data_IF_291359520687
#
_entry.id   IF_291359520687
#
_cell.length_a   1.000
_cell.length_b   1.000
_cell.length_c   1.000
_cell.angle_alpha   90.00
_cell.angle_beta   90.00
_cell.angle_gamma   90.00
#
_symmetry.space_group_name_H-M   'P 1'
#
loop_
_entity.id
_entity.type
_entity.pdbx_description
1 polymer ?
#
# COMPACT_ATOMS: atom_id res chain seq x y z
N UNK A 1 2.60 -10.76 2.85
CA UNK A 1 2.73 -11.58 4.40
C UNK A 1 4.54 -11.91 4.06
N UNK A 2 4.61 -12.47 3.02
CA UNK A 2 6.10 -12.99 2.60
C UNK A 2 7.13 -11.83 2.36
N UNK A 3 6.63 -10.73 1.78
CA UNK A 3 7.60 -9.77 2.13
C UNK A 3 7.65 -9.34 3.28
N UNK A 4 6.96 -9.36 4.17
CA UNK A 4 7.12 -9.01 6.13
C UNK A 4 8.61 -9.91 6.31
N UNK A 5 8.34 -11.23 5.90
CA UNK A 5 9.37 -12.09 6.39
C UNK A 5 10.63 -11.98 6.42
N UNK A 6 10.87 -11.20 5.02
CA UNK A 6 12.02 -10.72 4.46
C UNK A 6 12.33 -9.45 5.04
N UNK A 7 11.65 -8.24 5.27
CA UNK A 7 11.36 -7.29 5.62
C UNK A 7 11.60 -6.84 7.65
N UNK A 8 11.19 -8.40 7.98
CA UNK A 8 10.87 -8.46 9.39
C UNK A 8 10.35 -6.76 9.78
N UNK A 9 11.02 -6.24 11.02
CA UNK A 9 10.73 -5.31 12.22
C UNK A 9 10.39 -3.79 11.03
N UNK A 10 10.80 -4.12 10.15
CA UNK A 10 10.49 -2.53 8.50
C UNK A 10 9.52 -3.00 8.06
N UNK A 11 8.84 -3.54 8.18
CA UNK A 11 7.45 -3.71 7.89
C UNK A 11 6.10 -3.78 8.45
N UNK A 12 5.18 -3.33 8.82
CA UNK A 12 4.17 -3.27 9.52
C UNK A 12 2.77 -3.54 8.32
N UNK A 13 1.98 -4.83 8.86
CA UNK A 13 0.39 -4.75 7.53
C UNK A 13 -0.47 -4.49 8.45
N UNK A 14 -1.74 -3.42 8.06
CA UNK A 14 -2.81 -3.10 8.28
C UNK A 14 -3.89 -3.55 7.70
N UNK A 15 -4.65 -4.38 7.84
CA UNK A 15 -5.73 -4.74 6.82
C UNK A 15 -7.01 -4.56 7.48
N UNK A 16 -7.51 -2.83 6.56
CA UNK A 16 -8.57 -2.69 7.02
C UNK A 16 -9.85 -2.88 6.21
N UNK A 17 -10.77 -3.41 6.67
CA UNK A 17 -11.65 -4.40 6.42
C UNK A 17 -13.34 -3.74 6.56
N UNK A 18 -14.73 -3.38 6.19
CA UNK A 18 -15.92 -3.41 6.56
C UNK A 18 -16.83 -5.18 7.10
N UNK A 19 -16.08 -6.00 7.08
CA UNK A 19 -16.57 -7.46 6.68
C UNK A 19 -15.55 -8.11 8.46
N UNK A 20 -16.47 -8.85 9.27
CA UNK A 20 -16.14 -9.47 10.18
C UNK A 20 -15.26 -10.61 10.04
N UNK A 21 -15.73 -11.39 9.21
CA UNK A 21 -15.16 -12.59 8.38
C UNK A 21 -14.03 -12.40 7.89
N UNK A 22 -13.29 -11.16 7.50
CA UNK A 22 -12.15 -11.30 7.27
C UNK A 22 -11.12 -11.33 8.53
N UNK A 23 -11.38 -10.94 9.55
CA UNK A 23 -10.53 -10.71 10.76
C UNK A 23 -10.61 -12.54 11.44
N UNK A 24 -11.48 -13.26 10.89
CA UNK A 24 -11.34 -14.58 10.94
C UNK A 24 -10.40 -15.79 10.21
N UNK A 25 -11.04 -15.12 8.84
CA UNK A 25 -9.82 -15.47 7.98
C UNK A 25 -8.24 -15.25 8.44
N UNK A 26 -7.91 -13.96 8.67
CA UNK A 26 -6.50 -13.71 8.81
C UNK A 26 -6.09 -14.58 10.25
N UNK A 27 -7.08 -14.97 11.37
CA UNK A 27 -6.61 -15.15 12.29
C UNK A 27 -6.22 -16.94 12.04
N UNK A 28 -6.52 -17.38 10.92
CA UNK A 28 -6.33 -18.53 10.31
C UNK A 28 -4.65 -18.36 9.98
N UNK A 29 -4.33 -17.62 9.27
CA UNK A 29 -2.40 -17.13 8.75
C UNK A 29 -1.93 -17.70 9.65
N UNK A 30 -0.39 -18.34 9.16
CA UNK A 30 0.38 -18.82 10.06
C UNK A 30 1.00 -17.60 10.66
N UNK A 31 0.74 -16.29 9.87
CA UNK A 31 1.43 -14.74 10.33
C UNK A 31 0.50 -13.92 10.79
N UNK A 32 -0.65 -14.29 11.73
CA UNK A 32 -2.06 -13.55 11.86
C UNK A 32 -1.24 -12.85 13.46
N UNK A 33 -0.45 -13.16 14.26
CA UNK A 33 -0.03 -12.34 14.94
C UNK A 33 0.77 -11.09 14.63
N UNK A 34 1.20 -11.29 13.19
CA UNK A 34 1.87 -9.93 12.86
C UNK A 34 0.94 -8.78 12.01
N UNK A 35 0.06 -9.34 11.63
CA UNK A 35 -1.58 -8.79 11.07
C UNK A 35 -1.81 -8.14 11.89
N UNK A 36 -2.36 -6.41 11.57
CA UNK A 36 -3.20 -5.93 12.68
C UNK A 36 -4.84 -5.84 11.88
N UNK A 37 -5.72 -6.46 12.01
CA UNK A 37 -6.85 -5.54 11.51
C UNK A 37 -7.90 -4.61 12.31
N UNK A 38 -8.31 -4.03 11.27
CA UNK A 38 -9.13 -2.70 11.69
C UNK A 38 -10.16 -3.00 10.90
N UNK A 39 -11.41 -2.81 11.93
CA UNK A 39 -12.74 -3.05 11.42
C UNK A 39 -13.10 -1.54 11.28
N UNK A 40 -13.67 -1.09 9.85
CA UNK A 40 -13.72 0.16 9.17
C UNK A 40 -15.34 -0.31 8.69
N UNK A 41 -16.51 0.20 9.72
CA UNK A 41 -18.04 0.19 8.93
C UNK A 41 -17.79 1.42 8.00
N UNK A 42 -17.65 2.26 8.08
CA UNK A 42 -17.57 3.26 6.99
C UNK A 42 -16.70 3.16 5.61
N UNK A 43 -15.86 1.87 5.50
CA UNK A 43 -15.72 1.79 4.02
C UNK A 43 -16.34 1.73 3.20
N UNK A 44 -17.52 1.52 3.46
CA UNK A 44 -18.82 1.30 2.32
C UNK A 44 -18.84 2.68 1.86
N UNK A 45 -19.06 4.37 2.25
CA UNK A 45 -18.43 5.36 2.18
C UNK A 45 -17.93 5.97 1.28
N UNK A 46 -16.72 5.06 1.05
CA UNK A 46 -15.48 5.49 0.10
C UNK A 46 -13.79 4.84 0.46
N UNK A 47 -13.64 5.22 -0.68
CA UNK A 47 -11.86 4.96 -0.29
C UNK A 47 -11.21 5.89 1.13
N UNK A 48 -11.73 6.84 1.39
CA UNK A 48 -11.26 7.71 2.07
C UNK A 48 -11.49 7.52 3.15
N UNK A 49 -12.21 6.65 3.77
CA UNK A 49 -12.94 5.78 5.41
C UNK A 49 -11.56 4.85 5.43
N UNK A 50 -11.58 3.91 4.67
CA UNK A 50 -10.36 2.97 4.84
C UNK A 50 -8.82 3.65 5.08
N UNK A 51 -8.53 4.45 3.85
CA UNK A 51 -7.11 5.09 4.05
C UNK A 51 -7.15 5.67 5.54
N UNK A 52 -8.03 6.47 6.15
CA UNK A 52 -8.39 7.01 7.40
C UNK A 52 -8.00 6.07 8.52
N UNK A 53 -8.73 5.16 8.43
CA UNK A 53 -8.73 4.14 9.03
C UNK A 53 -7.26 3.39 9.85
N UNK A 54 -7.16 3.32 8.63
CA UNK A 54 -5.32 2.58 8.52
C UNK A 54 -4.60 3.28 9.00
N UNK A 55 -4.40 4.81 8.41
CA UNK A 55 -3.35 5.58 9.23
C UNK A 55 -3.60 5.75 10.74
N UNK A 56 -4.92 6.05 11.40
CA UNK A 56 -5.19 6.22 12.59
C UNK A 56 -4.54 4.97 13.70
N UNK A 57 -5.05 3.70 12.67
CA UNK A 57 -4.43 2.51 13.44
C UNK A 57 -2.82 2.36 13.53
N UNK A 58 -2.08 2.88 12.71
CA UNK A 58 -0.27 3.32 13.00
C UNK A 58 0.01 3.25 13.80
N UNK A 59 0.71 2.20 14.62
CA UNK A 59 1.08 2.23 16.04
C UNK A 59 2.84 2.65 16.20
N UNK A 60 3.24 2.88 14.82
CA UNK A 60 5.01 3.44 14.75
C UNK A 60 4.95 4.01 13.92
N UNK A 61 5.79 5.20 13.08
CA UNK A 61 5.91 5.94 12.31
C UNK A 61 6.63 5.08 11.38
N UNK A 62 6.10 5.80 9.85
CA UNK A 62 6.63 4.65 8.53
C UNK A 62 7.28 6.22 7.67
N UNK A 63 8.18 5.30 7.15
CA UNK A 63 8.91 6.78 6.32
C UNK A 63 8.03 6.70 4.60
N UNK A 64 7.25 5.46 4.87
CA UNK A 64 6.49 5.07 3.85
C UNK A 64 5.14 4.51 4.07
N UNK A 65 4.41 4.48 3.34
CA UNK A 65 2.90 4.45 3.82
C UNK A 65 2.67 3.31 1.84
N UNK A 66 2.54 2.26 1.86
CA UNK A 66 2.25 1.34 0.68
C UNK A 66 0.99 0.64 0.82
N UNK A 67 -0.38 1.44 -0.10
CA UNK A 67 -1.14 1.23 -0.20
C UNK A 67 -1.64 0.19 -1.23
N UNK A 68 -2.39 -1.60 -0.62
CA UNK A 68 -2.44 -2.69 -1.73
C UNK A 68 -3.98 -2.91 -1.45
N UNK A 69 -4.79 -3.27 -2.85
CA UNK A 69 -5.92 -3.65 -3.06
C UNK A 69 -6.26 -5.51 -2.85
N UNK A 70 -7.38 -5.43 -2.08
CA UNK A 70 -7.34 -6.65 -1.94
C UNK A 70 -7.84 -7.90 -2.96
N UNK A 71 -7.91 -7.29 -4.05
CA UNK A 71 -8.86 -7.25 -5.49
C UNK A 71 -7.85 -8.16 -6.66
N UNK A 72 -6.72 -7.78 -6.51
CA UNK A 72 -5.64 -7.81 -7.40
C UNK A 72 -4.52 -9.21 -6.90
N UNK A 73 -5.11 -10.59 -7.58
CA UNK A 73 -4.58 -11.88 -7.28
C UNK A 73 -3.54 -12.40 -7.99
N UNK A 74 -3.08 -12.14 -8.90
CA UNK A 74 -2.41 -12.00 -10.17
C UNK A 74 -0.85 -10.78 -9.44
N UNK A 75 -0.48 -9.85 -8.31
CA UNK A 75 0.05 -9.19 -8.02
C UNK A 75 0.89 -9.64 -7.52
N UNK A 76 2.20 -10.19 -8.12
CA UNK A 76 3.59 -10.47 -8.23
C UNK A 76 3.58 -9.95 -6.74
N UNK A 77 5.15 -10.80 -5.73
CA UNK A 77 5.62 -10.53 -4.48
C UNK A 77 6.92 -9.34 -5.38
N UNK A 78 7.56 -10.12 -6.10
CA UNK A 78 8.86 -9.10 -6.75
C UNK A 78 8.94 -7.84 -7.33
N UNK A 79 6.84 -7.49 -7.99
CA UNK A 79 6.92 -5.83 -7.95
C UNK A 79 6.44 -5.44 -7.43
N UNK A 80 6.20 -5.87 -6.35
CA UNK A 80 6.35 -5.14 -5.32
C UNK A 80 7.20 -4.96 -3.92
N UNK A 81 7.85 -5.65 -4.27
CA UNK A 81 9.60 -5.63 -3.72
C UNK A 81 10.75 -5.03 -4.52
N UNK A 82 10.02 -4.59 -5.59
CA UNK A 82 10.63 -3.44 -6.87
C UNK A 82 10.24 -2.33 -6.32
N UNK A 83 8.92 -1.98 -6.17
CA UNK A 83 8.22 -1.16 -5.69
C UNK A 83 9.21 0.14 -4.22
N UNK A 84 8.80 -1.40 -3.07
CA UNK A 84 9.35 -0.87 -2.15
C UNK A 84 10.97 -0.53 -2.05
N UNK A 85 11.63 -1.34 -3.02
CA UNK A 85 13.90 -0.67 -3.33
C UNK A 85 13.47 0.25 -3.92
N UNK A 86 12.47 0.57 -4.94
CA UNK A 86 12.63 1.66 -5.48
C UNK A 86 12.37 3.84 -4.73
N UNK A 87 11.66 3.32 -3.04
CA UNK A 87 11.89 3.94 -2.78
C UNK A 87 13.22 4.42 -2.12
N UNK A 88 14.13 3.60 -2.27
CA UNK A 88 15.14 3.78 -1.29
C UNK A 88 15.10 3.28 0.40
N UNK A 89 14.16 3.41 0.47
CA UNK A 89 13.96 2.70 2.42
C UNK A 89 14.55 1.15 2.46
N UNK A 90 15.31 0.37 1.61
CA UNK A 90 16.04 -0.46 2.03
C UNK A 90 17.05 -0.36 1.90
N UNK A 91 17.70 0.65 1.11
CA UNK A 91 19.27 0.97 0.90
C UNK A 91 19.75 1.25 2.51
N UNK A 92 19.98 0.53 3.38
CA UNK A 92 20.96 1.13 4.82
C UNK A 92 22.33 1.06 4.27
N UNK A 93 22.98 0.95 3.23
CA UNK A 93 24.28 0.94 2.85
C UNK A 93 25.11 2.62 2.74
N UNK A 94 26.09 2.85 3.46
CA UNK A 94 26.76 4.17 3.48
C UNK A 94 26.76 5.26 2.43
N UNK A 95 26.13 4.81 1.43
CA UNK A 95 26.87 5.57 -0.14
C UNK A 95 24.76 6.57 -0.21
N UNK A 96 24.11 6.39 0.19
CA UNK A 96 22.61 7.53 0.13
C UNK A 96 23.49 8.85 0.10
N UNK A 97 23.26 8.81 -0.77
CA UNK A 97 23.43 10.75 -1.40
C UNK A 97 22.35 10.74 -0.73
N UNK A 98 21.85 11.58 0.59
CA UNK A 98 20.99 12.77 0.97
C UNK A 98 19.48 12.61 0.69
N UNK A 99 19.05 13.20 1.86
CA UNK A 99 16.93 12.75 1.92
C UNK A 99 16.68 13.32 0.72
N UNK A 100 17.28 14.41 -0.15
CA UNK A 100 16.70 15.22 -1.29
C UNK A 100 16.24 14.04 -2.19
N UNK A 101 16.90 12.87 -2.58
CA UNK A 101 16.45 12.16 -3.78
C UNK A 101 15.12 11.17 -3.61
N UNK A 102 14.59 11.24 -1.90
CA UNK A 102 13.29 10.08 -2.16
C UNK A 102 12.05 10.61 -2.73
N UNK A 103 11.26 10.28 -3.49
CA UNK A 103 10.35 9.98 -4.22
C UNK A 103 9.26 10.33 -3.26
N UNK A 104 8.51 11.39 -3.28
CA UNK A 104 7.09 11.60 -2.42
C UNK A 104 6.12 10.69 -2.67
N UNK A 105 5.76 10.34 -3.91
CA UNK A 105 5.13 9.28 -4.34
C UNK A 105 5.56 8.23 -5.59
N UNK A 106 5.39 6.56 -5.23
CA UNK A 106 5.62 5.84 -6.13
C UNK A 106 4.21 4.97 -6.96
N UNK A 107 3.78 4.36 -7.89
CA UNK A 107 3.08 3.66 -8.18
C UNK A 107 4.07 2.47 -9.36
N UNK A 108 3.21 1.54 -9.32
CA UNK A 108 3.79 0.57 -9.84
C UNK A 108 2.92 0.98 -11.00
N UNK A 109 3.16 0.63 -12.87
CA UNK A 109 2.76 1.00 -14.08
C UNK A 109 3.08 -0.23 -15.16
N UNK A 110 2.31 -0.30 -15.90
CA UNK A 110 2.18 -1.08 -17.01
C UNK A 110 1.95 -0.84 -18.65
N UNK A 111 2.94 -0.48 -19.33
CA UNK A 111 3.01 0.66 -20.62
C UNK A 111 2.34 1.78 -20.04
N UNK A 112 3.14 2.66 -19.21
CA UNK A 112 2.78 3.67 -19.33
C UNK A 112 1.28 4.16 -18.13
N UNK A 113 0.62 3.43 -17.50
CA UNK A 113 -0.58 3.37 -16.95
C UNK A 113 0.00 3.20 -15.61
N UNK A 114 -0.40 4.04 -14.58
CA UNK A 114 -0.48 3.81 -13.16
C UNK A 114 -1.35 2.97 -12.68
N UNK A 115 -0.82 1.71 -11.51
CA UNK A 115 -1.72 1.04 -10.86
C UNK A 115 -1.35 1.33 -9.82
N UNK A 116 -2.15 0.19 -8.94
CA UNK A 116 -1.94 -0.16 -7.35
C UNK A 116 -0.63 -1.06 -7.74
N UNK A 117 0.22 -1.81 -6.48
CA UNK A 117 0.07 -0.81 -5.23
C UNK A 117 0.62 0.80 -5.49
N UNK A 118 0.62 1.49 -4.23
CA UNK A 118 0.78 3.01 -4.52
C UNK A 118 1.72 3.20 -3.37
N UNK A 119 2.89 3.63 -2.81
CA UNK A 119 3.80 4.38 -2.00
C UNK A 119 3.05 6.03 -1.87
N UNK A 120 2.80 6.06 -0.84
CA UNK A 120 3.33 7.99 -0.40
C UNK A 120 4.50 7.92 0.77
N UNK A 121 5.06 8.49 0.79
CA UNK A 121 6.24 9.51 1.98
C UNK A 121 5.05 9.92 2.65
N UNK A 122 5.65 9.91 4.41
CA UNK A 122 5.06 10.26 5.22
C UNK A 122 4.52 11.48 5.58
N UNK A 123 5.35 12.08 4.69
CA UNK A 123 4.84 13.85 4.21
C UNK A 123 3.72 14.05 3.76
N UNK A 124 2.85 13.29 3.50
CA UNK A 124 1.54 13.40 2.72
C UNK A 124 0.24 12.39 3.64
N UNK A 125 1.09 12.37 4.82
CA UNK A 125 -0.23 11.90 5.59
C UNK A 125 -1.27 12.99 6.00
N UNK A 126 -1.10 14.57 6.40
CA UNK A 126 -1.87 15.20 5.85
C UNK A 126 -2.86 15.74 5.14
N UNK A 127 -2.30 15.60 4.03
CA UNK A 127 -3.32 15.70 2.28
C UNK A 127 -3.87 13.87 2.19
N UNK A 128 -3.74 13.44 2.39
CA UNK A 128 -4.65 11.73 2.67
C UNK A 128 -5.58 11.92 3.64
N UNK A 129 -5.13 12.28 5.01
CA UNK A 129 -6.46 12.67 5.84
C UNK A 129 -7.44 13.90 5.46
N UNK A 130 -6.81 14.71 4.37
CA UNK A 130 -7.84 15.86 3.81
C UNK A 130 -9.13 14.85 3.54
N UNK A 131 -8.51 13.81 2.35
CA UNK A 131 -9.00 12.99 1.40
C UNK A 131 -11.04 12.94 1.74
N UNK A 132 -12.06 12.68 1.30
CA UNK A 132 -13.64 12.43 1.27
C UNK A 132 -14.09 11.54 0.36
N UNK A 133 -15.20 10.74 0.84
CA UNK A 133 -16.23 9.99 0.01
C UNK A 133 -15.15 9.00 -0.49
N UNK A 134 -15.16 8.84 -1.95
CA UNK A 134 -14.50 7.86 -2.89
C UNK A 134 -13.46 8.21 -3.32
N UNK A 135 -12.65 9.41 -2.79
CA UNK A 135 -11.14 9.97 -3.35
C UNK A 135 -10.27 8.83 -2.34
N UNK A 136 -9.47 8.31 -3.75
CA UNK A 136 -8.61 7.29 -2.97
C UNK A 136 -7.53 7.99 -3.04
N UNK A 137 -6.02 7.51 -3.14
CA UNK A 137 -4.65 7.97 -3.12
C UNK A 137 -4.03 8.31 -4.54
N UNK A 138 -4.77 8.02 -5.50
CA UNK A 138 -4.85 8.29 -6.81
C UNK A 138 -4.94 10.26 -7.01
N UNK A 139 -5.54 10.32 -6.17
CA UNK A 139 -5.68 12.07 -5.99
C UNK A 139 -4.73 12.89 -5.53
N UNK A 140 -3.74 12.46 -4.49
CA UNK A 140 -2.83 12.75 -4.10
C UNK A 140 -1.75 12.42 -4.95
N UNK A 141 -1.53 11.47 -5.20
CA UNK A 141 -0.34 10.95 -6.24
C UNK A 141 -0.27 11.98 -7.68
N UNK A 142 -1.45 12.16 -7.43
CA UNK A 142 -1.47 13.40 -9.34
C UNK A 142 -0.94 14.87 -8.98
N UNK A 143 -0.99 15.33 -7.45
CA UNK A 143 -0.24 16.82 -7.07
C UNK A 143 0.78 16.68 -6.54
N UNK A 144 1.49 15.51 -6.63
CA UNK A 144 2.93 15.24 -6.18
C UNK A 144 3.75 14.57 -7.69
N UNK A 145 5.37 14.65 -7.24
CA UNK A 145 6.33 13.46 -8.61
C UNK A 145 6.48 12.30 -8.33
N UNK A 146 5.63 11.72 -9.11
CA UNK A 146 5.59 10.22 -9.01
C UNK A 146 6.62 9.59 -9.73
N UNK A 147 7.34 8.68 -8.73
CA UNK A 147 8.14 7.82 -9.33
C UNK A 147 7.54 6.20 -9.70
N UNK A 148 7.18 6.23 -10.87
CA UNK A 148 6.32 4.91 -11.47
C UNK A 148 7.67 4.00 -11.82
N UNK A 149 7.49 2.56 -11.55
CA UNK A 149 8.03 1.28 -11.82
C UNK A 149 7.45 0.60 -12.36
N UNK A 150 7.85 0.60 -13.47
CA UNK A 150 7.36 -0.65 -15.09
C UNK A 150 6.82 -1.92 -14.87
N UNK A 151 6.01 -2.38 -15.16
CA UNK A 151 5.81 -4.56 -14.82
C UNK A 151 5.58 -3.95 -15.86
N UNK A 152 5.84 -5.74 -16.57
CA UNK A 152 5.64 -6.27 -18.04
C UNK A 152 4.17 -7.26 -18.00
N UNK A 153 3.86 -7.38 -16.76
CA UNK A 153 2.34 -8.03 -17.12
C UNK A 153 1.55 -7.53 -16.63
N UNK A 154 0.61 -6.79 -17.82
CA UNK A 154 -0.61 -5.92 -16.68
C UNK A 154 -1.90 -6.68 -16.31
N UNK A 155 -1.50 -8.09 -15.88
CA UNK A 155 -2.71 -9.23 -15.40
C UNK A 155 -2.30 -8.78 -13.67
N UNK A 156 -0.94 -8.41 -13.20
CA UNK A 156 -0.49 -7.85 -12.16
C UNK A 156 -1.32 -6.58 -11.77
N UNK A 157 -1.80 -5.98 -12.81
CA UNK A 157 -2.61 -4.28 -12.05
C UNK A 157 -4.40 -4.51 -12.41
N UNK A 158 -4.37 -5.72 -12.81
CA UNK A 158 -6.21 -6.10 -13.11
C UNK A 158 -6.61 -6.40 -11.46
N UNK A 159 -7.84 -5.52 -11.49
CA UNK A 159 -8.92 -5.76 -10.70
C UNK A 159 -10.09 -6.95 -10.28
N UNK A 160 -10.22 -7.49 -9.88
CA UNK A 160 -11.69 -8.63 -9.68
C UNK A 160 -12.59 -7.74 -9.64
N UNK A 161 -13.51 -7.20 -10.01
CA UNK A 161 -14.45 -6.68 -9.59
C UNK A 161 -15.88 -7.21 -9.84
N UNK A 162 -15.65 -8.99 -9.52
CA UNK A 162 -16.80 -9.98 -10.07
C UNK A 162 -16.41 -11.38 -9.88
N UNK A 163 -17.26 -12.32 -8.86
CA UNK A 163 -16.89 -13.21 -8.72
C UNK A 163 -16.44 -14.28 -9.71
N UNK A 164 -15.69 -14.43 -9.53
CA UNK A 164 -14.98 -15.92 -10.80
C UNK A 164 -15.73 -17.32 -9.98
N UNK A 165 -17.12 -17.41 -10.49
CA UNK A 165 -18.05 -19.21 -10.53
C UNK A 165 -17.43 -19.70 -11.57
#
# INVERSE_FOLDING_TARGET
LELKKEMKEQLSVIVVTQYPEILEEVQKLPEASEVQVVFCKESHMGASYTIKAGIAAMQKQATYLLFMVADQPELSKESVRRLVKASGVLDTGSDCETEKDQPETLSLCCHGIPGNPRMFHESLIPELLQLTGDQGGRKVLKQHTCRYVEIEDEKELMDIDVPIY
#
